data_IF_868400142761
#
_entry.id   IF_868400142761
#
_cell.length_a   1.000
_cell.length_b   1.000
_cell.length_c   1.000
_cell.angle_alpha   90.00
_cell.angle_beta   90.00
_cell.angle_gamma   90.00
#
_symmetry.space_group_name_H-M   'P 1'
#
loop_
_entity.id
_entity.type
_entity.pdbx_description
1 polymer ?
#
# COMPACT_ATOMS: atom_id res chain seq x y z
N UNK A 1 -1.33 22.90 -15.96
CA UNK A 1 0.19 22.80 -15.40
C UNK A 1 -0.49 22.51 -14.35
N UNK A 2 -0.76 24.17 -13.50
CA UNK A 2 -1.06 24.16 -12.12
C UNK A 2 -2.42 23.28 -11.39
N UNK A 3 -3.13 23.17 -12.26
CA UNK A 3 -4.30 22.24 -12.07
C UNK A 3 -4.15 20.55 -11.72
N UNK A 4 -3.30 20.45 -12.44
CA UNK A 4 -2.77 18.65 -12.62
C UNK A 4 -2.00 19.02 -11.19
N UNK A 5 -0.94 19.56 -10.66
CA UNK A 5 0.13 19.47 -9.66
C UNK A 5 -0.87 19.74 -8.62
N UNK A 6 -1.89 20.87 -8.69
CA UNK A 6 -2.76 20.88 -7.33
C UNK A 6 -3.58 19.62 -6.89
N UNK A 7 -4.08 18.82 -7.87
CA UNK A 7 -4.67 17.82 -8.06
C UNK A 7 -3.80 16.36 -7.65
N UNK A 8 -2.99 16.38 -7.79
CA UNK A 8 -1.79 15.08 -7.55
C UNK A 8 -1.40 15.18 -6.15
N UNK A 9 -1.21 16.04 -5.52
CA UNK A 9 -0.75 16.96 -4.75
C UNK A 9 -1.60 16.81 -3.64
N UNK A 10 -3.14 17.23 -3.86
CA UNK A 10 -3.95 16.75 -2.90
C UNK A 10 -4.41 15.22 -3.35
N UNK A 11 -3.61 15.04 -3.85
CA UNK A 11 -4.17 13.25 -3.51
C UNK A 11 -3.07 12.74 -2.77
N UNK A 12 -2.20 13.18 -2.82
CA UNK A 12 -0.88 12.54 -2.15
C UNK A 12 -0.58 13.00 -0.70
N UNK A 13 -1.66 13.72 -0.46
CA UNK A 13 -1.50 14.08 0.98
C UNK A 13 -2.85 13.53 1.82
N UNK A 14 -3.83 13.72 0.80
CA UNK A 14 -5.20 13.16 1.55
C UNK A 14 -5.02 11.20 1.40
N UNK A 15 -3.82 10.88 0.50
CA UNK A 15 -3.79 9.21 0.56
C UNK A 15 -2.33 8.86 0.85
N UNK A 16 -1.80 9.38 1.56
CA UNK A 16 -0.61 9.42 2.23
C UNK A 16 -0.67 7.95 2.66
N UNK A 17 -1.20 8.06 3.34
CA UNK A 17 -1.65 6.79 4.51
C UNK A 17 -1.74 5.27 3.50
N UNK A 18 -2.59 5.59 2.60
CA UNK A 18 -2.67 4.45 1.75
C UNK A 18 -1.20 3.80 0.83
N UNK A 19 -0.87 4.99 0.77
CA UNK A 19 0.84 4.60 -0.26
C UNK A 19 1.89 4.55 1.15
N UNK A 20 1.65 4.34 2.37
CA UNK A 20 2.93 4.59 3.26
C UNK A 20 2.24 2.30 3.33
N UNK A 21 0.83 2.42 3.68
CA UNK A 21 0.49 1.14 3.36
C UNK A 21 0.86 0.30 2.35
N UNK A 22 0.61 0.78 1.42
CA UNK A 22 0.88 -0.11 -0.17
C UNK A 22 2.69 -0.24 -0.03
N UNK A 23 3.46 1.03 0.60
CA UNK A 23 4.56 0.18 0.10
C UNK A 23 5.25 -0.40 1.36
N UNK A 24 4.95 -0.07 2.61
CA UNK A 24 5.44 -0.75 4.26
C UNK A 24 5.40 -1.93 4.25
N UNK A 25 3.29 -1.98 4.54
CA UNK A 25 2.58 -3.20 4.45
C UNK A 25 2.97 -4.46 3.41
N UNK A 26 2.74 -3.86 2.13
CA UNK A 26 2.93 -4.59 1.30
C UNK A 26 4.42 -5.24 1.05
N UNK A 27 5.28 -4.71 1.31
CA UNK A 27 6.75 -5.22 1.54
C UNK A 27 6.52 -6.72 2.81
N UNK A 28 6.10 -6.16 3.71
CA UNK A 28 6.27 -7.13 4.98
C UNK A 28 5.45 -8.27 4.66
N UNK A 29 4.15 -8.16 3.89
CA UNK A 29 3.25 -9.26 3.40
C UNK A 29 3.73 -9.90 2.13
N UNK A 30 4.76 -9.15 1.22
CA UNK A 30 5.27 -9.92 0.28
C UNK A 30 6.77 -10.78 0.62
N UNK A 31 7.30 -10.86 1.78
CA UNK A 31 7.85 -11.14 2.29
C UNK A 31 7.67 -12.68 3.26
N UNK A 32 6.25 -12.23 3.87
CA UNK A 32 5.66 -13.22 4.15
C UNK A 32 4.78 -14.26 3.26
N UNK A 33 5.04 -13.72 2.18
CA UNK A 33 4.38 -14.83 0.99
C UNK A 33 5.03 -15.55 0.19
N UNK A 34 6.40 -14.73 -0.19
CA UNK A 34 7.69 -15.70 -0.61
C UNK A 34 7.74 -16.58 0.36
N UNK A 35 8.38 -16.60 1.98
CA UNK A 35 9.02 -17.05 2.75
C UNK A 35 7.61 -18.40 3.18
N UNK A 36 6.30 -18.27 3.38
CA UNK A 36 5.24 -18.93 3.40
C UNK A 36 5.30 -19.94 2.29
N UNK A 37 5.22 -19.86 0.70
CA UNK A 37 4.54 -20.51 0.35
C UNK A 37 5.72 -20.77 -1.01
N UNK A 38 7.00 -21.09 -0.38
CA UNK A 38 8.03 -21.29 -1.04
C UNK A 38 8.42 -21.05 -2.38
N UNK A 39 7.65 -20.04 -2.95
CA UNK A 39 7.91 -19.72 -4.46
C UNK A 39 8.69 -18.63 -4.54
N UNK A 40 9.96 -19.33 -4.66
CA UNK A 40 10.87 -18.45 -5.51
C UNK A 40 10.52 -17.36 -6.58
N UNK A 41 10.54 -15.95 -6.20
CA UNK A 41 10.49 -14.73 -7.13
C UNK A 41 9.30 -14.54 -7.94
N UNK A 42 8.60 -15.16 -7.70
CA UNK A 42 7.05 -14.75 -8.73
C UNK A 42 6.68 -13.35 -8.70
N UNK A 43 6.48 -12.65 -10.20
CA UNK A 43 5.90 -11.41 -10.15
C UNK A 43 4.44 -11.64 -9.66
N UNK A 44 3.74 -12.48 -9.73
CA UNK A 44 2.03 -13.28 -9.20
C UNK A 44 2.33 -12.31 -7.41
N UNK A 45 3.55 -12.97 -6.91
CA UNK A 45 3.90 -13.10 -5.52
C UNK A 45 4.08 -11.37 -5.13
N UNK A 46 4.76 -10.91 -5.67
CA UNK A 46 5.09 -9.53 -5.48
C UNK A 46 3.99 -8.25 -5.57
N UNK A 47 3.45 -8.86 -6.95
CA UNK A 47 1.90 -8.41 -6.90
C UNK A 47 1.03 -8.24 -5.72
N UNK A 48 0.76 -9.71 -5.05
CA UNK A 48 -0.43 -9.88 -4.20
C UNK A 48 0.29 -9.18 -3.08
N UNK A 49 1.36 -9.51 -2.65
CA UNK A 49 2.03 -8.91 -1.45
C UNK A 49 1.51 -7.35 -1.40
N UNK A 50 2.25 -6.42 -2.77
CA UNK A 50 1.68 -5.07 -2.75
C UNK A 50 -0.11 -4.81 -2.59
N UNK A 51 -0.44 -5.74 -3.57
CA UNK A 51 -1.94 -5.86 -3.21
C UNK A 51 -2.92 -5.84 -2.20
N UNK A 52 -2.46 -6.56 -1.22
CA UNK A 52 -2.55 -6.78 0.06
C UNK A 52 -2.33 -5.26 0.47
N UNK A 53 -0.97 -4.75 0.72
CA UNK A 53 -0.61 -3.87 0.86
C UNK A 53 -1.40 -2.54 0.90
N UNK A 54 -2.04 -2.62 -0.34
CA UNK A 54 -2.44 -1.23 -0.56
C UNK A 54 -4.45 -1.68 -0.47
N UNK A 55 -4.83 -2.99 0.10
CA UNK A 55 -6.36 -3.04 0.56
C UNK A 55 -5.91 -2.61 1.90
N UNK A 56 -4.93 -3.34 2.82
CA UNK A 56 -5.01 -2.57 3.66
C UNK A 56 -4.34 -1.36 4.34
N UNK A 57 -3.88 -0.56 3.31
CA UNK A 57 -4.07 1.50 3.57
C UNK A 57 -5.66 1.69 3.43
N UNK A 58 -6.07 0.94 2.19
CA UNK A 58 -7.55 1.72 1.88
C UNK A 58 -8.23 1.28 3.26
N UNK A 59 -8.71 0.19 3.89
CA UNK A 59 -9.27 -0.32 5.25
C UNK A 59 -8.97 0.65 6.61
N UNK A 60 -7.70 1.16 6.74
CA UNK A 60 -6.98 2.00 7.52
C UNK A 60 -7.67 3.08 7.23
N UNK A 61 -7.52 3.54 6.11
CA UNK A 61 -8.28 4.93 5.68
C UNK A 61 -9.87 5.27 6.08
N UNK A 62 -10.38 4.22 5.92
CA UNK A 62 -12.40 3.95 6.02
C UNK A 62 -12.32 3.88 7.59
N UNK A 63 -11.79 3.31 8.31
CA UNK A 63 -11.43 2.79 9.68
C UNK A 63 -11.58 3.82 10.81
N UNK A 64 -10.56 5.05 9.99
CA UNK A 64 -9.97 5.96 10.76
C UNK A 64 -9.22 5.69 11.94
N UNK A 65 -7.99 4.89 11.91
CA UNK A 65 -7.25 3.66 12.74
C UNK A 65 -6.15 4.94 13.11
N UNK A 66 -6.70 5.79 14.63
CA UNK A 66 -5.84 6.49 15.23
C UNK A 66 -4.53 6.50 15.10
N UNK A 67 -3.41 5.37 14.94
CA UNK A 67 -2.39 5.48 14.45
C UNK A 67 -2.01 5.85 13.38
N UNK A 68 -2.95 6.75 12.71
CA UNK A 68 -2.11 7.04 11.44
C UNK A 68 -3.02 8.29 11.35
N UNK A 69 -3.51 9.09 11.91
CA UNK A 69 -4.47 9.96 11.85
C UNK A 69 -3.83 11.39 12.84
#
# INVERSE_FOLDING_TARGET
>A
MAKLIESFTNHLTNWGLVWFCFIFWGSIFNAILVNTLNFESSNIIYFSGYALGLIFGIFAKYKNWGWVN
#
